data_IF_520081593758
#
_entry.id   IF_520081593758
#
_cell.length_a   1.000
_cell.length_b   1.000
_cell.length_c   1.000
_cell.angle_alpha   90.00
_cell.angle_beta   90.00
_cell.angle_gamma   90.00
#
_symmetry.space_group_name_H-M   'P 1'
#
loop_
_entity.id
_entity.type
_entity.pdbx_description
1 polymer ?
#
# COMPACT_ATOMS: atom_id res chain seq x y z
N UNK A 1 21.98 -3.91 10.29
CA UNK A 1 21.35 -4.13 8.86
C UNK A 1 20.33 -5.73 9.43
N UNK A 2 21.12 -6.71 9.72
CA UNK A 2 20.84 -8.19 10.09
C UNK A 2 19.95 -8.32 10.74
N UNK A 3 20.21 -7.83 12.01
CA UNK A 3 18.91 -8.02 13.34
C UNK A 3 17.52 -7.51 13.24
N UNK A 4 17.42 -6.35 12.42
CA UNK A 4 16.13 -6.20 12.21
C UNK A 4 15.67 -6.27 11.41
N UNK A 5 16.61 -7.18 10.16
CA UNK A 5 15.53 -7.96 9.07
C UNK A 5 15.37 -9.63 9.45
N UNK A 6 16.21 -9.87 10.40
CA UNK A 6 15.62 -11.70 11.23
C UNK A 6 14.52 -11.49 11.70
N UNK A 7 14.63 -10.04 13.08
CA UNK A 7 13.24 -9.58 13.49
C UNK A 7 12.20 -9.90 12.70
N UNK A 8 12.04 -8.50 11.71
CA UNK A 8 10.96 -8.02 10.74
C UNK A 8 10.31 -9.70 9.94
N UNK A 9 11.14 -10.35 9.68
CA UNK A 9 11.26 -11.89 9.01
C UNK A 9 10.34 -12.69 9.74
N UNK A 10 10.74 -12.49 10.91
CA UNK A 10 10.15 -13.65 12.23
C UNK A 10 8.82 -13.06 12.80
N UNK A 11 8.46 -11.39 12.22
CA UNK A 11 7.58 -10.91 12.68
C UNK A 11 6.53 -11.15 11.19
N UNK A 12 7.06 -11.52 10.15
CA UNK A 12 6.00 -11.38 8.80
C UNK A 12 5.42 -12.38 8.46
N UNK A 13 6.46 -13.67 9.21
CA UNK A 13 6.32 -15.10 9.03
C UNK A 13 5.26 -15.87 10.00
N UNK A 14 5.25 -14.83 11.01
CA UNK A 14 4.71 -14.80 12.31
C UNK A 14 2.88 -15.83 12.50
N UNK A 15 1.77 -15.37 11.05
CA UNK A 15 0.63 -15.69 11.21
C UNK A 15 1.11 -17.05 9.99
N UNK A 16 1.46 -17.99 9.81
CA UNK A 16 1.62 -19.16 9.24
C UNK A 16 2.25 -19.98 10.72
N UNK A 17 2.88 -19.55 11.55
CA UNK A 17 2.98 -20.11 13.04
C UNK A 17 1.70 -20.31 14.02
N UNK A 18 0.82 -19.74 13.50
CA UNK A 18 -0.58 -19.37 14.47
C UNK A 18 -1.50 -19.89 13.45
N UNK A 19 -1.68 -19.94 12.31
CA UNK A 19 -2.33 -20.85 11.10
C UNK A 19 -1.75 -22.17 12.04
N UNK A 20 -0.61 -22.82 11.43
CA UNK A 20 -0.19 -24.37 12.34
C UNK A 20 -0.62 -24.62 13.69
N UNK A 21 -1.08 -23.99 14.46
CA UNK A 21 -1.28 -23.80 15.56
C UNK A 21 -2.87 -23.93 16.14
N UNK A 22 -3.53 -23.27 15.23
CA UNK A 22 -4.71 -22.98 15.93
C UNK A 22 -5.85 -22.99 14.54
N UNK A 23 -5.51 -23.67 13.19
CA UNK A 23 -6.43 -23.73 12.40
C UNK A 23 -6.49 -25.77 12.24
N UNK A 24 -7.01 -26.17 11.59
CA UNK A 24 -7.16 -27.86 11.19
C UNK A 24 -6.24 -27.92 9.84
N UNK A 25 -6.18 -29.45 9.97
CA UNK A 25 -5.03 -29.74 8.95
C UNK A 25 -5.28 -29.28 7.43
N UNK A 26 -6.93 -29.76 7.25
CA UNK A 26 -7.32 -29.06 5.86
C UNK A 26 -7.64 -28.19 5.40
N UNK A 27 -7.66 -27.07 6.31
CA UNK A 27 -7.97 -25.61 6.46
C UNK A 27 -6.22 -24.57 6.47
N UNK A 28 -5.40 -25.30 7.01
CA UNK A 28 -4.30 -25.13 6.88
C UNK A 28 -3.72 -25.19 5.34
N UNK A 29 -3.92 -26.26 4.87
CA UNK A 29 -3.91 -26.45 3.18
C UNK A 29 -4.48 -25.71 2.16
N UNK A 30 -5.95 -24.95 2.64
CA UNK A 30 -7.07 -23.99 1.82
C UNK A 30 -6.15 -22.53 2.32
N UNK A 31 -5.32 -22.31 3.54
CA UNK A 31 -5.06 -21.27 3.80
C UNK A 31 -3.79 -20.88 2.84
N UNK A 32 -2.40 -21.71 2.88
CA UNK A 32 -1.74 -22.01 2.21
C UNK A 32 -1.56 -21.67 1.21
N UNK A 33 -2.61 -22.53 -0.16
CA UNK A 33 -2.94 -21.80 -1.23
C UNK A 33 -3.59 -20.70 -1.43
N UNK A 34 -4.36 -19.92 -0.50
CA UNK A 34 -4.83 -18.87 -0.65
C UNK A 34 -3.94 -17.76 -0.63
N UNK A 35 -3.40 -17.74 0.42
CA UNK A 35 -1.77 -17.23 0.92
C UNK A 35 -0.84 -16.64 -0.28
N UNK A 36 -0.52 -18.12 -1.10
CA UNK A 36 0.22 -18.21 -2.22
C UNK A 36 -0.15 -17.24 -3.25
N UNK A 37 -1.51 -17.11 -3.55
CA UNK A 37 -1.78 -17.13 -4.72
C UNK A 37 -2.06 -15.51 -4.23
N UNK A 38 -2.69 -15.10 -3.39
CA UNK A 38 -3.29 -14.03 -2.77
C UNK A 38 -1.94 -13.01 -3.30
N UNK A 39 -0.98 -13.27 -2.57
CA UNK A 39 0.04 -12.45 -2.43
C UNK A 39 1.09 -12.79 -3.68
N UNK A 40 0.84 -13.02 -4.86
CA UNK A 40 0.75 -12.83 -6.09
C UNK A 40 1.54 -11.37 -6.92
N UNK A 41 -0.28 -10.66 -6.64
CA UNK A 41 -0.40 -9.75 -7.04
C UNK A 41 0.59 -8.55 -6.64
N UNK A 42 1.31 -8.80 -4.68
CA UNK A 42 2.23 -7.87 -4.09
C UNK A 42 3.31 -8.44 -4.74
N UNK A 43 3.78 -9.17 -4.51
CA UNK A 43 5.06 -9.74 -5.97
C UNK A 43 5.37 -8.77 -7.14
N UNK A 44 3.99 -8.92 -7.80
CA UNK A 44 4.23 -8.48 -9.25
C UNK A 44 3.91 -7.72 -9.53
N UNK A 45 3.25 -6.80 -8.12
CA UNK A 45 2.94 -5.29 -8.74
C UNK A 45 3.61 -4.40 -7.97
N UNK A 46 3.57 -4.55 -6.59
CA UNK A 46 3.76 -3.91 -5.35
C UNK A 46 5.25 -3.98 -4.87
N UNK A 47 5.84 -4.40 -4.90
CA UNK A 47 6.98 -4.51 -4.51
C UNK A 47 8.36 -4.08 -5.58
N UNK A 48 7.68 -4.25 -7.30
CA UNK A 48 8.62 -3.70 -7.95
C UNK A 48 8.46 -2.21 -7.93
N UNK A 49 7.49 -1.38 -7.36
CA UNK A 49 6.77 0.14 -7.30
C UNK A 49 7.50 0.38 -5.62
N UNK A 50 7.70 -0.99 -5.04
CA UNK A 50 8.12 -0.26 -3.48
C UNK A 50 9.87 0.18 -3.75
N UNK A 51 10.34 -1.13 -4.68
CA UNK A 51 12.13 -0.71 -4.93
C UNK A 51 12.01 0.22 -5.44
N UNK A 52 11.47 0.68 -6.47
CA UNK A 52 11.66 1.79 -7.91
C UNK A 52 11.12 3.23 -6.68
N UNK A 53 10.24 3.16 -5.88
CA UNK A 53 10.53 4.21 -4.97
C UNK A 53 11.59 4.87 -3.89
N UNK A 54 12.05 3.70 -3.69
CA UNK A 54 12.93 4.01 -2.02
C UNK A 54 14.14 4.21 -3.16
N UNK A 55 14.49 3.47 -4.48
CA UNK A 55 16.01 4.12 -5.26
C UNK A 55 15.63 5.82 -5.74
N UNK A 56 14.56 6.01 -6.13
CA UNK A 56 14.06 7.28 -6.44
C UNK A 56 14.08 7.85 -5.37
N UNK A 57 13.18 8.05 -4.13
CA UNK A 57 13.71 9.14 -2.72
C UNK A 57 14.86 9.18 -2.44
N UNK A 58 15.66 8.07 -2.45
CA UNK A 58 16.96 8.05 -2.24
C UNK A 58 18.19 8.93 -2.96
N UNK A 59 18.00 9.17 -4.13
CA UNK A 59 18.61 10.28 -5.27
C UNK A 59 17.91 11.44 -5.25
N UNK A 60 16.65 11.77 -5.19
CA UNK A 60 16.02 12.65 -4.88
C UNK A 60 16.60 13.67 -3.66
N UNK A 61 16.14 12.62 -2.64
CA UNK A 61 16.39 13.75 -1.41
C UNK A 61 17.82 13.27 -0.65
N UNK A 62 18.91 12.61 -1.58
CA UNK A 62 20.44 13.01 -1.40
C UNK A 62 21.07 14.21 -1.27
N UNK A 63 21.39 14.78 -0.02
CA UNK A 63 22.20 15.99 -0.18
C UNK A 63 23.19 15.74 -0.49
N UNK A 64 23.80 17.04 -1.46
CA UNK A 64 24.96 16.66 -2.34
C UNK A 64 25.83 17.61 -1.25
N UNK A 65 26.77 16.80 0.11
CA UNK A 65 27.36 17.18 0.68
C UNK A 65 28.31 17.65 -0.23
N UNK A 66 29.00 18.66 -0.10
CA UNK A 66 30.23 18.79 -0.47
C UNK A 66 31.03 18.43 -0.12
N UNK A 67 32.11 18.02 -1.39
CA UNK A 67 33.06 16.70 -1.41
C UNK A 67 33.90 16.83 -0.04
N UNK A 68 33.92 15.55 1.12
CA UNK A 68 34.51 15.77 1.68
C UNK A 68 35.91 15.57 1.30
N UNK A 69 36.93 16.14 2.48
CA UNK A 69 38.23 15.67 2.15
C UNK A 69 38.80 14.28 2.01
N UNK A 70 38.96 13.89 0.94
CA UNK A 70 39.78 12.16 0.39
C UNK A 70 41.03 13.31 0.81
N UNK A 71 41.70 12.39 1.76
CA UNK A 71 43.19 12.12 2.01
C UNK A 71 44.20 11.61 0.98
N UNK A 72 44.28 12.59 0.22
CA UNK A 72 45.56 12.13 -0.89
C UNK A 72 45.91 13.54 -1.11
N UNK A 73 47.57 14.04 -0.45
CA UNK A 73 48.28 15.13 -0.84
C UNK A 73 48.23 15.10 -2.05
N UNK A 74 48.24 16.15 -2.94
CA UNK A 74 50.14 16.88 -3.40
C UNK A 74 49.87 18.05 -4.14
N UNK A 75 50.72 18.82 -3.52
CA UNK A 75 49.81 20.74 -4.17
C UNK A 75 49.76 21.03 -5.76
N UNK A 76 49.34 22.46 -5.77
CA UNK A 76 49.56 23.38 -6.88
C UNK A 76 48.68 24.48 -6.65
N UNK A 77 49.28 25.50 -7.10
CA UNK A 77 49.30 27.02 -6.97
C UNK A 77 48.00 27.29 -7.44
N UNK A 78 46.92 28.42 -7.38
CA UNK A 78 46.72 29.96 -7.39
C UNK A 78 46.05 30.15 -8.82
N UNK A 79 44.58 29.74 -8.95
CA UNK A 79 44.26 31.39 -9.85
C UNK A 79 42.91 31.63 -9.16
N UNK A 80 42.94 33.07 -8.73
CA UNK A 80 41.56 34.12 -7.82
C UNK A 80 40.84 34.00 -9.31
N UNK A 81 39.43 33.49 -8.79
CA UNK A 81 38.48 34.80 -9.22
C UNK A 81 37.19 34.46 -8.20
N UNK A 82 37.19 36.21 -7.80
CA UNK A 82 36.04 36.71 -7.45
C UNK A 82 34.63 36.87 -8.28
N UNK A 83 33.82 36.06 -7.61
CA UNK A 83 32.28 37.05 -8.43
C UNK A 83 31.43 36.89 -7.09
N UNK A 84 31.02 38.26 -6.65
CA UNK A 84 30.11 38.22 -5.40
C UNK A 84 28.63 38.26 -5.96
N UNK A 85 28.22 36.83 -4.98
CA UNK A 85 26.50 36.52 -4.95
C UNK A 85 26.47 35.01 -4.98
N UNK A 86 25.55 34.42 -4.28
CA UNK A 86 25.56 33.47 -2.81
C UNK A 86 25.42 32.17 -3.82
N UNK A 87 26.61 30.90 -3.57
CA UNK A 87 26.54 29.50 -3.95
C UNK A 87 25.38 29.01 -2.59
N UNK A 88 25.38 29.44 -1.47
CA UNK A 88 24.34 29.22 -0.22
C UNK A 88 22.85 29.24 -0.57
N UNK A 89 22.30 30.50 -1.59
CA UNK A 89 21.14 30.69 -1.80
C UNK A 89 20.95 29.63 -2.79
N UNK A 90 21.31 29.31 -3.87
CA UNK A 90 21.43 28.64 -5.21
C UNK A 90 20.89 26.97 -5.04
N UNK A 91 22.04 26.60 -3.45
CA UNK A 91 21.54 25.04 -3.39
C UNK A 91 20.05 25.46 -2.31
N UNK A 92 20.11 26.23 -1.59
CA UNK A 92 18.93 26.02 -0.74
C UNK A 92 17.81 26.17 -1.36
N UNK A 93 17.46 27.17 -2.66
CA UNK A 93 16.66 26.67 -3.52
C UNK A 93 16.15 25.31 -4.51
N UNK A 94 17.32 25.05 -4.43
CA UNK A 94 17.41 23.73 -5.63
C UNK A 94 16.88 22.73 -4.33
N UNK A 95 17.20 22.73 -3.09
CA UNK A 95 16.88 21.82 -2.07
C UNK A 95 15.28 21.56 -2.29
N UNK A 96 14.90 23.04 -2.02
CA UNK A 96 13.51 23.28 -1.88
C UNK A 96 12.72 22.56 -3.25
N UNK A 97 13.60 22.59 -4.25
CA UNK A 97 12.49 21.96 -5.72
C UNK A 97 12.76 20.43 -5.43
N UNK A 98 13.83 19.99 -5.08
CA UNK A 98 13.84 18.37 -4.66
C UNK A 98 12.86 17.69 -3.85
N UNK A 99 12.59 18.78 -3.05
CA UNK A 99 11.90 18.43 -1.46
C UNK A 99 10.08 18.78 -2.05
N UNK A 100 10.15 19.75 -2.97
CA UNK A 100 8.56 19.47 -3.47
C UNK A 100 7.94 19.08 -4.46
N UNK A 101 9.32 18.46 -5.30
CA UNK A 101 9.13 17.86 -6.09
C UNK A 101 8.78 15.70 -5.58
N UNK A 102 9.62 16.05 -4.53
CA UNK A 102 9.15 14.42 -3.25
C UNK A 102 8.04 14.02 -3.52
N UNK A 103 7.59 15.58 -2.59
CA UNK A 103 6.02 15.83 -1.79
C UNK A 103 5.02 15.41 -2.96
N UNK A 104 5.15 16.07 -3.62
CA UNK A 104 4.43 15.74 -4.93
C UNK A 104 4.32 14.44 -5.41
N UNK A 105 5.18 13.71 -5.48
CA UNK A 105 5.48 12.23 -6.39
C UNK A 105 4.92 11.53 -4.95
N UNK A 106 4.53 11.96 -3.75
CA UNK A 106 4.45 10.93 -3.01
C UNK A 106 3.19 11.12 -2.38
N UNK A 107 2.67 12.56 -2.96
CA UNK A 107 0.76 12.42 -2.77
C UNK A 107 0.13 11.35 -4.11
N UNK A 108 1.14 12.01 -5.28
CA UNK A 108 0.80 11.30 -6.20
C UNK A 108 0.66 9.41 -5.88
N UNK A 109 1.46 8.93 -5.78
CA UNK A 109 1.13 7.63 -5.93
C UNK A 109 0.00 6.95 -4.17
N UNK A 110 -0.07 7.93 -3.76
CA UNK A 110 -0.93 7.56 -2.54
C UNK A 110 -2.27 7.83 -2.81
N UNK A 111 -2.39 8.75 -4.07
CA UNK A 111 -3.64 9.25 -5.13
C UNK A 111 -4.31 7.75 -5.64
N UNK A 112 -3.10 7.04 -6.30
CA UNK A 112 -2.81 6.25 -7.47
C UNK A 112 -2.93 5.10 -6.19
N UNK A 113 -2.32 4.85 -5.12
CA UNK A 113 -3.20 3.50 -4.39
C UNK A 113 -4.36 3.44 -3.61
N UNK A 114 -4.73 4.70 -3.40
CA UNK A 114 -6.47 4.82 -2.76
C UNK A 114 -7.50 4.55 -3.71
N UNK A 115 -6.89 5.01 -5.16
CA UNK A 115 -7.86 4.22 -5.54
C UNK A 115 -8.09 3.13 -6.23
N UNK A 116 -6.35 2.27 -6.31
CA UNK A 116 -6.34 0.64 -6.33
C UNK A 116 -7.03 0.03 -5.35
N UNK A 117 -6.60 0.77 -4.29
CA UNK A 117 -7.43 0.61 -2.46
C UNK A 117 -9.32 -0.14 -2.98
N UNK A 118 -9.57 1.39 -3.60
CA UNK A 118 -11.45 1.20 -3.69
C UNK A 118 -11.68 0.08 -4.65
N UNK A 119 -10.72 -0.05 -5.76
CA UNK A 119 -10.82 -1.28 -7.04
C UNK A 119 -10.99 -2.85 -5.90
N UNK A 120 -10.12 -2.99 -5.15
CA UNK A 120 -9.59 -4.09 -4.70
C UNK A 120 -10.73 -4.65 -3.81
N UNK A 121 -11.21 -3.29 -2.89
CA UNK A 121 -12.11 -3.91 -1.82
C UNK A 121 -13.78 -3.63 -2.24
N UNK A 122 -13.99 -2.92 -3.80
CA UNK A 122 -15.13 -3.10 -3.85
C UNK A 122 -15.49 -3.97 -5.24
N UNK A 123 -14.47 -4.11 -5.90
CA UNK A 123 -14.64 -5.25 -6.90
C UNK A 123 -13.99 -6.46 -6.61
N UNK A 124 -12.83 -6.58 -5.49
CA UNK A 124 -12.13 -7.87 -4.84
C UNK A 124 -13.40 -9.01 -4.67
N UNK A 125 -14.08 -8.28 -3.46
CA UNK A 125 -14.52 -9.83 -2.28
C UNK A 125 -15.88 -9.95 -3.21
N UNK A 126 -16.77 -9.38 -4.45
CA UNK A 126 -18.08 -10.25 -4.92
C UNK A 126 -17.19 -10.91 -6.14
N UNK A 127 -16.44 -10.86 -6.84
CA UNK A 127 -15.96 -11.51 -7.98
C UNK A 127 -14.84 -12.53 -7.48
N UNK A 128 -14.23 -12.66 -6.47
CA UNK A 128 -13.55 -13.63 -5.99
C UNK A 128 -13.99 -15.33 -5.71
N UNK A 129 -14.99 -15.59 -5.40
CA UNK A 129 -15.89 -16.91 -5.56
C UNK A 129 -16.33 -17.12 -7.09
N UNK A 130 -16.30 -16.55 -7.75
CA UNK A 130 -16.56 -16.85 -9.10
C UNK A 130 -15.13 -16.83 -10.06
N UNK A 131 -13.93 -15.88 -9.52
CA UNK A 131 -12.68 -16.50 -9.96
C UNK A 131 -12.01 -17.77 -9.61
N UNK A 132 -12.27 -17.88 -7.59
CA UNK A 132 -11.67 -18.86 -7.32
C UNK A 132 -12.36 -20.48 -8.20
N UNK A 133 -13.17 -20.15 -8.62
CA UNK A 133 -14.43 -21.44 -9.10
C UNK A 133 -13.58 -21.98 -10.87
N UNK A 134 -12.61 -21.22 -11.28
CA UNK A 134 -12.03 -21.19 -12.86
C UNK A 134 -10.48 -20.96 -11.67
N UNK A 135 -9.63 -20.85 -11.16
CA UNK A 135 -8.67 -20.49 -10.67
C UNK A 135 -8.15 -22.09 -9.95
N UNK A 136 -8.97 -22.05 -8.71
CA UNK A 136 -8.72 -23.13 -7.91
C UNK A 136 -9.02 -24.60 -7.85
N UNK A 137 -8.48 -26.05 -8.21
CA UNK A 137 -9.07 -26.97 -7.69
C UNK A 137 -10.15 -27.37 -6.95
N UNK A 138 -11.75 -27.68 -8.17
CA UNK A 138 -12.97 -27.97 -6.67
C UNK A 138 -12.76 -28.57 -5.34
N UNK A 139 -11.67 -29.09 -5.21
CA UNK A 139 -11.35 -29.67 -3.38
C UNK A 139 -11.39 -28.43 -2.61
N UNK A 140 -10.20 -28.09 -3.14
CA UNK A 140 -9.88 -26.49 -2.15
C UNK A 140 -11.17 -24.92 -2.18
N UNK A 141 -11.73 -25.11 -3.35
CA UNK A 141 -13.09 -24.10 -3.36
C UNK A 141 -14.18 -24.63 -2.32
N UNK A 142 -14.89 -26.15 -2.50
CA UNK A 142 -15.83 -26.26 -1.72
C UNK A 142 -15.22 -26.79 -0.18
N UNK A 143 -14.11 -27.55 -0.11
CA UNK A 143 -13.94 -28.03 1.53
C UNK A 143 -12.56 -27.72 2.33
N UNK A 144 -12.17 -26.11 2.16
CA UNK A 144 -11.74 -25.39 2.28
C UNK A 144 -12.11 -23.93 2.62
N UNK A 145 -11.65 -23.08 3.82
CA UNK A 145 -11.66 -21.81 3.87
C UNK A 145 -11.32 -20.72 2.53
N UNK A 146 -10.02 -21.26 1.63
CA UNK A 146 -9.67 -21.03 0.63
C UNK A 146 -9.98 -19.33 0.07
N UNK A 147 -11.52 -19.65 -0.29
CA UNK A 147 -12.20 -19.01 -1.28
C UNK A 147 -12.75 -17.21 -0.08
N UNK A 148 -12.70 -17.92 1.07
CA UNK A 148 -12.77 -16.61 2.25
C UNK A 148 -11.88 -15.93 2.73
N UNK A 149 -10.45 -16.90 2.73
CA UNK A 149 -8.96 -16.01 3.17
C UNK A 149 -8.84 -15.10 1.69
N UNK A 150 -9.06 -15.66 0.47
CA UNK A 150 -8.84 -14.76 -0.65
C UNK A 150 -9.66 -13.80 -0.37
N UNK A 151 -10.78 -13.55 -0.52
CA UNK A 151 -12.13 -12.48 -0.28
C UNK A 151 -11.42 -11.42 0.37
N UNK A 152 -10.51 -11.82 1.82
CA UNK A 152 -10.02 -11.05 3.34
C UNK A 152 -8.28 -10.57 2.42
N UNK A 153 -7.97 -11.28 1.62
CA UNK A 153 -6.81 -10.61 0.80
C UNK A 153 -6.91 -9.47 0.25
N UNK A 154 -8.37 -9.27 -0.44
CA UNK A 154 -9.11 -8.03 -1.12
C UNK A 154 -8.41 -6.55 0.00
N UNK A 155 -8.57 -7.21 0.96
CA UNK A 155 -8.56 -6.12 2.58
C UNK A 155 -7.26 -5.98 2.43
N UNK A 156 -6.28 -6.80 2.22
CA UNK A 156 -5.10 -6.82 3.31
C UNK A 156 -3.72 -6.44 2.20
N UNK A 157 -3.90 -7.10 0.60
CA UNK A 157 -3.31 -6.26 -0.62
C UNK A 157 -2.89 -4.47 -0.46
N UNK A 158 -4.20 -4.05 -0.33
CA UNK A 158 -4.28 -2.38 -0.20
C UNK A 158 -3.63 -1.61 0.95
N UNK A 159 -3.61 -2.28 2.30
CA UNK A 159 -3.11 -2.23 3.41
C UNK A 159 -1.46 -2.38 3.34
N UNK A 160 -1.12 -3.89 2.60
CA UNK A 160 0.26 -3.93 2.41
C UNK A 160 0.92 -3.03 0.82
N UNK A 161 0.22 -3.21 -0.15
CA UNK A 161 0.67 -2.04 -0.67
C UNK A 161 1.44 -0.43 -0.13
N UNK A 162 0.13 0.08 0.67
CA UNK A 162 0.36 1.41 1.67
C UNK A 162 1.76 0.85 2.43
N UNK A 163 1.90 0.34 2.80
CA UNK A 163 2.89 -0.25 4.47
C UNK A 163 4.24 -0.29 3.44
N UNK A 164 4.38 -1.06 2.16
CA UNK A 164 5.82 -1.01 1.59
C UNK A 164 5.44 0.29 0.91
N UNK A 165 5.57 1.06 0.65
CA UNK A 165 5.32 2.43 -0.27
C UNK A 165 6.06 3.36 1.28
N UNK A 166 5.10 3.19 2.01
CA UNK A 166 5.57 4.45 3.67
C UNK A 166 6.92 3.80 4.23
N UNK A 167 7.10 2.36 4.14
CA UNK A 167 8.35 2.27 4.65
C UNK A 167 9.36 2.07 3.94
N UNK A 168 9.39 1.80 2.59
CA UNK A 168 10.32 2.58 1.34
C UNK A 168 11.07 3.91 1.61
N UNK A 169 9.97 5.04 1.90
CA UNK A 169 10.37 6.31 2.06
C UNK A 169 10.62 6.79 3.09
N UNK A 170 10.39 5.78 4.11
CA UNK A 170 11.03 6.00 5.06
C UNK A 170 12.64 5.61 5.21
N UNK A 171 12.69 4.25 4.98
CA UNK A 171 14.05 3.42 4.28
C UNK A 171 15.05 4.49 3.64
N UNK A 172 14.07 5.47 2.74
CA UNK A 172 15.25 6.19 2.23
C UNK A 172 15.70 7.64 2.75
N UNK A 173 15.06 8.10 4.07
CA UNK A 173 15.35 9.09 4.50
C UNK A 173 15.62 9.24 5.86
N UNK A 174 15.38 8.00 6.03
CA UNK A 174 15.48 7.66 8.17
C UNK A 174 17.26 7.71 8.61
N UNK A 175 16.97 8.03 9.79
CA UNK A 175 18.25 8.05 10.27
C UNK A 175 18.20 6.77 11.33
N UNK A 176 19.38 6.46 11.70
CA UNK A 176 19.27 5.18 12.49
C UNK A 176 18.59 5.43 14.04
N UNK A 177 18.49 6.41 14.66
CA UNK A 177 17.31 6.86 15.35
C UNK A 177 15.56 6.39 15.22
N UNK A 178 15.78 6.48 13.81
CA UNK A 178 14.06 6.56 13.01
C UNK A 178 14.08 5.08 13.22
N UNK A 179 14.68 4.33 12.42
CA UNK A 179 15.06 3.21 12.27
C UNK A 179 14.70 2.13 13.61
N UNK A 180 15.30 2.93 14.63
CA UNK A 180 15.36 2.22 16.13
C UNK A 180 14.26 2.00 16.65
N UNK A 181 13.24 3.36 16.42
CA UNK A 181 11.94 3.95 16.64
C UNK A 181 11.18 2.96 16.09
N UNK A 182 11.42 2.59 14.67
CA UNK A 182 10.19 1.72 14.32
C UNK A 182 10.81 0.64 14.67
N UNK A 183 11.92 0.08 14.73
CA UNK A 183 11.96 -1.63 14.96
C UNK A 183 11.27 -1.75 16.64
N UNK A 184 11.40 -0.63 17.56
CA UNK A 184 10.49 -0.71 18.50
C UNK A 184 8.81 -0.59 18.45
N UNK A 185 8.27 -0.02 17.47
CA UNK A 185 6.98 -0.02 17.16
C UNK A 185 6.63 -1.03 16.84
N UNK A 186 7.23 -1.86 15.59
CA UNK A 186 6.90 -3.16 14.80
C UNK A 186 6.87 -4.22 15.86
N UNK A 187 7.55 -4.21 16.91
CA UNK A 187 7.64 -5.08 18.34
C UNK A 187 6.17 -5.15 18.92
N UNK A 188 5.90 -3.66 19.60
CA UNK A 188 4.31 -3.64 20.24
C UNK A 188 3.51 -3.84 19.05
N UNK A 189 3.93 -3.19 17.27
CA UNK A 189 2.78 -4.14 16.62
C UNK A 189 2.20 -5.47 16.60
N UNK A 190 3.40 -6.35 16.77
CA UNK A 190 3.41 -7.31 16.97
C UNK A 190 2.75 -8.17 18.26
N UNK A 191 2.62 -7.66 19.37
CA UNK A 191 1.90 -8.27 20.12
C UNK A 191 0.46 -7.59 19.93
N UNK A 192 0.36 -6.12 19.39
CA UNK A 192 -1.55 -5.89 18.15
C UNK A 192 -2.06 -7.38 17.57
N UNK A 193 -1.11 -7.87 16.68
CA UNK A 193 -1.07 -8.94 15.99
C UNK A 193 -1.57 -10.06 16.39
N UNK A 194 -0.30 -10.37 17.68
CA UNK A 194 -0.97 -11.99 18.58
C UNK A 194 -2.14 -11.90 19.47
N UNK A 195 -2.59 -10.82 20.09
CA UNK A 195 -3.59 -10.49 20.59
C UNK A 195 -4.88 -10.11 20.14
N UNK A 196 -4.76 -9.49 18.52
CA UNK A 196 -5.76 -9.71 17.28
C UNK A 196 -6.50 -10.92 16.96
N UNK A 197 -4.89 -11.90 17.02
CA UNK A 197 -5.27 -13.30 16.15
C UNK A 197 -5.73 -14.17 17.04
N UNK A 198 -5.59 -14.11 18.51
CA UNK A 198 -6.19 -14.44 19.59
C UNK A 198 -7.50 -14.34 19.67
N UNK A 199 -7.88 -12.88 19.54
CA UNK A 199 -9.22 -12.41 19.92
C UNK A 199 -10.30 -12.88 18.80
N UNK A 200 -9.88 -12.86 17.68
CA UNK A 200 -10.71 -13.77 16.22
C UNK A 200 -10.56 -15.00 16.70
N UNK A 201 -9.49 -15.59 17.00
CA UNK A 201 -9.56 -17.00 17.24
C UNK A 201 -10.50 -17.68 18.30
N UNK A 202 -10.91 -17.11 19.41
CA UNK A 202 -11.75 -16.85 20.47
C UNK A 202 -13.35 -16.75 20.27
N UNK A 203 -13.12 -15.23 19.43
CA UNK A 203 -14.52 -14.77 19.55
C UNK A 203 -15.37 -15.63 18.22
N UNK A 204 -14.51 -15.92 17.27
CA UNK A 204 -14.93 -16.67 16.07
C UNK A 204 -15.63 -17.89 16.30
N UNK A 205 -15.65 -18.37 17.57
CA UNK A 205 -16.10 -19.81 17.97
C UNK A 205 -18.02 -19.35 18.48
N UNK A 206 -18.42 -18.03 18.51
CA UNK A 206 -20.19 -18.26 18.59
C UNK A 206 -20.68 -16.82 17.85
N UNK A 207 -20.25 -16.04 16.99
CA UNK A 207 -20.40 -14.89 16.87
C UNK A 207 -19.93 -14.52 15.65
N UNK A 208 -20.37 -15.53 14.65
CA UNK A 208 -20.41 -15.32 12.93
C UNK A 208 -21.65 -13.77 12.70
N UNK A 209 -21.34 -12.88 12.32
CA UNK A 209 -21.86 -11.65 11.53
C UNK A 209 -21.71 -10.35 11.73
N UNK A 210 -20.75 -9.53 10.92
CA UNK A 210 -20.89 -8.58 10.50
C UNK A 210 -19.52 -8.20 9.43
N UNK A 211 -19.74 -8.57 7.77
CA UNK A 211 -19.52 -7.67 7.23
C UNK A 211 -19.70 -8.47 5.65
N UNK A 212 -20.95 -8.49 5.12
CA UNK A 212 -20.89 -8.63 3.59
C UNK A 212 -21.39 -10.29 3.71
N UNK A 213 -22.83 -10.26 3.03
CA UNK A 213 -23.21 -11.54 3.01
C UNK A 213 -22.58 -12.77 2.18
N UNK A 214 -22.33 -13.82 2.52
CA UNK A 214 -22.12 -15.12 1.94
C UNK A 214 -21.84 -15.68 3.04
N UNK A 215 -23.20 -16.63 3.60
CA UNK A 215 -22.94 -18.01 4.60
C UNK A 215 -22.48 -18.95 3.39
N UNK A 216 -21.62 -19.24 3.92
CA UNK A 216 -20.46 -20.54 2.75
C UNK A 216 -19.78 -20.82 4.40
N UNK A 217 -19.97 -21.97 5.00
CA UNK A 217 -18.72 -22.47 6.22
C UNK A 217 -17.73 -22.51 5.97
N UNK A 218 -16.91 -22.30 6.92
CA UNK A 218 -15.31 -21.96 6.71
C UNK A 218 -14.86 -20.81 8.06
N UNK A 219 -15.06 -20.98 9.14
CA UNK A 219 -14.07 -20.66 10.26
C UNK A 219 -13.67 -19.05 10.18
N UNK A 220 -14.32 -18.02 11.05
CA UNK A 220 -14.09 -16.87 11.29
C UNK A 220 -12.54 -16.83 12.22
N UNK A 221 -12.23 -18.04 11.93
CA UNK A 221 -10.76 -18.42 12.66
C UNK A 221 -9.57 -18.03 11.71
N UNK A 222 -9.52 -18.62 10.51
CA UNK A 222 -8.93 -18.75 9.40
C UNK A 222 -8.89 -17.21 8.63
N UNK A 223 -9.93 -16.73 8.28
CA UNK A 223 -10.34 -15.22 8.13
C UNK A 223 -9.54 -14.27 8.97
N UNK A 224 -9.99 -14.83 10.43
CA UNK A 224 -8.97 -13.49 11.26
C UNK A 224 -7.52 -13.49 11.48
N UNK A 225 -7.00 -14.41 11.15
CA UNK A 225 -5.37 -14.51 10.44
C UNK A 225 -5.40 -13.36 9.84
N UNK A 226 -5.91 -13.19 9.06
CA UNK A 226 -5.89 -12.26 7.82
C UNK A 226 -5.60 -11.12 7.92
N UNK A 227 -7.21 -10.73 9.14
CA UNK A 227 -7.61 -9.57 9.08
C UNK A 227 -6.61 -9.11 10.50
N UNK A 228 -6.34 -10.36 11.38
CA UNK A 228 -5.11 -9.60 12.30
C UNK A 228 -3.86 -9.11 11.65
N UNK A 229 -3.78 -9.66 10.69
CA UNK A 229 -2.64 -9.33 9.82
C UNK A 229 -2.75 -7.87 9.08
N UNK A 230 -3.71 -7.36 9.15
CA UNK A 230 -4.13 -6.17 8.23
C UNK A 230 -4.04 -4.81 9.25
N UNK A 231 -4.50 -5.59 10.87
CA UNK A 231 -4.40 -4.62 11.30
C UNK A 231 -2.99 -4.01 12.24
N UNK A 232 -2.51 -5.56 12.11
CA UNK A 232 -0.43 -5.04 12.15
C UNK A 232 -0.05 -3.79 11.52
N UNK A 233 -0.19 -4.38 9.88
CA UNK A 233 0.42 -4.07 9.13
C UNK A 233 -0.47 -2.38 8.60
N UNK A 234 -1.72 -2.16 9.37
CA UNK A 234 -2.52 -1.04 8.97
C UNK A 234 -1.92 -0.19 9.84
N UNK A 235 -1.70 -0.64 11.24
CA UNK A 235 -0.59 0.23 12.31
C UNK A 235 0.17 0.81 11.72
N UNK A 236 0.98 0.03 11.24
CA UNK A 236 2.34 0.42 10.64
C UNK A 236 2.36 1.26 9.61
N UNK A 237 1.20 1.36 8.55
CA UNK A 237 1.41 2.22 7.60
C UNK A 237 0.72 3.47 8.80
N UNK A 238 -0.12 3.43 9.58
CA UNK A 238 -0.15 4.74 10.18
C UNK A 238 0.92 5.20 11.01
N UNK A 239 2.11 4.71 11.43
CA UNK A 239 3.30 5.21 11.44
C UNK A 239 3.89 5.38 10.69
N UNK A 240 4.15 4.79 9.93
CA UNK A 240 4.64 5.66 8.64
C UNK A 240 4.21 6.81 7.74
N UNK A 241 3.13 6.86 7.64
CA UNK A 241 2.30 7.90 7.39
C UNK A 241 2.79 9.38 8.18
N UNK A 242 2.39 8.83 9.27
CA UNK A 242 3.05 10.09 10.36
C UNK A 242 4.42 10.70 10.71
N UNK A 243 5.31 9.74 10.29
CA UNK A 243 6.45 10.10 9.70
C UNK A 243 7.20 10.77 8.70
N UNK A 244 6.24 10.12 7.62
CA UNK A 244 6.81 10.94 6.14
C UNK A 244 6.02 12.43 6.13
N UNK A 245 4.68 12.74 6.83
CA UNK A 245 4.21 13.75 7.34
C UNK A 245 5.08 15.07 8.45
N UNK A 246 6.13 14.42 8.95
CA UNK A 246 6.45 14.99 10.16
C UNK A 246 7.90 15.29 9.08
N UNK A 247 8.52 14.44 8.22
CA UNK A 247 9.60 14.87 7.54
C UNK A 247 9.66 15.77 6.80
N UNK A 248 8.48 16.21 6.13
CA UNK A 248 8.23 17.02 4.35
C UNK A 248 8.26 18.54 6.03
N UNK A 249 7.46 18.39 6.94
CA UNK A 249 6.93 19.52 7.28
C UNK A 249 8.44 19.95 8.26
N UNK A 250 9.15 19.18 8.85
CA UNK A 250 10.89 19.68 9.53
C UNK A 250 10.92 19.90 8.01
N UNK A 251 10.95 19.22 6.87
CA UNK A 251 12.31 19.48 6.23
C UNK A 251 11.86 21.00 5.37
N UNK A 252 10.86 21.41 5.17
CA UNK A 252 10.23 22.11 4.79
C UNK A 252 10.35 23.72 5.65
N UNK A 253 9.97 23.69 7.21
CA UNK A 253 10.96 24.39 7.94
C UNK A 253 12.38 24.61 7.57
N UNK A 254 13.26 23.88 7.81
CA UNK A 254 14.45 23.99 7.50
C UNK A 254 14.69 24.49 6.21
N UNK A 255 14.16 24.71 5.25
CA UNK A 255 14.33 25.22 4.04
C UNK A 255 13.67 26.57 3.73
N UNK A 256 13.02 26.70 5.08
CA UNK A 256 12.22 28.36 4.42
C UNK A 256 12.83 29.13 5.69
N UNK A 257 13.01 30.53 5.26
CA UNK A 257 14.20 31.83 5.72
C UNK A 257 13.00 32.29 6.21
N UNK A 258 11.20 31.96 6.07
CA UNK A 258 10.27 32.61 6.23
C UNK A 258 9.55 32.33 7.23
N UNK A 259 8.87 32.65 8.15
CA UNK A 259 7.99 32.35 9.37
C UNK A 259 7.25 31.34 8.67
N UNK A 260 6.07 31.44 7.61
CA UNK A 260 4.92 31.04 6.97
C UNK A 260 5.64 29.49 6.58
N UNK A 261 5.32 28.26 7.46
CA UNK A 261 5.56 26.98 7.21
C UNK A 261 4.41 26.17 6.59
N UNK A 262 4.37 26.54 5.07
CA UNK A 262 3.28 25.60 4.57
C UNK A 262 3.62 24.55 4.56
N UNK A 263 2.45 23.44 4.73
CA UNK A 263 2.61 21.52 4.67
C UNK A 263 2.72 21.13 3.35
N UNK A 264 4.09 21.37 2.78
CA UNK A 264 4.53 20.39 1.23
C UNK A 264 3.04 19.66 0.90
N UNK A 265 2.73 18.74 1.98
CA UNK A 265 1.77 17.23 2.35
C UNK A 265 0.41 17.95 2.66
N UNK A 266 -0.27 17.71 1.80
CA UNK A 266 -1.70 17.80 1.89
C UNK A 266 -2.50 16.45 1.87
N UNK A 267 -2.64 15.95 3.31
CA UNK A 267 -3.30 14.72 3.30
C UNK A 267 -4.59 14.61 2.59
N UNK A 268 -5.47 15.75 2.22
CA UNK A 268 -6.63 15.55 1.21
C UNK A 268 -6.19 15.40 -0.09
N UNK A 269 -5.28 15.53 -0.33
CA UNK A 269 -4.75 15.23 -1.90
C UNK A 269 -4.01 13.83 -2.56
N UNK A 270 -4.05 13.41 -1.16
CA UNK A 270 -3.71 12.11 -1.45
C UNK A 270 -4.84 10.84 -1.27
N UNK A 271 -6.06 11.28 -1.58
CA UNK A 271 -6.98 10.45 -1.16
C UNK A 271 -8.19 11.20 -2.79
N UNK A 272 -9.25 9.95 -3.17
CA UNK A 272 -9.91 10.28 -4.31
C UNK A 272 -11.04 11.41 -4.31
N UNK A 273 -11.48 12.24 -5.05
CA UNK A 273 -12.54 13.44 -4.63
C UNK A 273 -13.39 12.42 -4.11
N UNK A 274 -14.71 13.28 -3.49
CA UNK A 274 -15.95 12.49 -2.93
C UNK A 274 -16.64 11.95 -3.19
N UNK A 275 -16.64 12.19 -5.13
CA UNK A 275 -17.66 11.38 -5.86
C UNK A 275 -16.98 10.14 -6.02
N UNK A 276 -15.84 10.15 -5.89
CA UNK A 276 -14.88 8.65 -6.33
C UNK A 276 -15.89 7.73 -5.42
N UNK A 277 -15.33 7.96 -3.62
CA UNK A 277 -15.96 7.41 -2.66
C UNK A 277 -17.89 7.09 -2.88
N UNK A 278 -18.31 8.07 -3.33
CA UNK A 278 -20.08 7.65 -3.31
C UNK A 278 -19.82 6.82 -4.26
N UNK A 279 -19.25 6.79 -5.37
CA UNK A 279 -19.55 6.01 -6.48
C UNK A 279 -19.00 4.45 -6.41
N UNK A 280 -17.84 4.65 -5.72
CA UNK A 280 -17.48 3.22 -5.20
C UNK A 280 -18.33 2.53 -4.42
N UNK A 281 -19.11 3.62 -3.51
CA UNK A 281 -19.80 2.94 -2.28
C UNK A 281 -20.91 2.25 -3.14
N UNK A 282 -21.64 3.39 -3.82
CA UNK A 282 -23.27 2.89 -4.31
C UNK A 282 -22.59 1.25 -5.23
N UNK A 283 -21.66 1.38 -5.75
CA UNK A 283 -21.31 0.17 -6.91
C UNK A 283 -20.74 -1.19 -6.06
N UNK A 284 -19.80 -0.58 -4.76
CA UNK A 284 -20.22 -1.47 -3.94
C UNK A 284 -21.50 -2.23 -2.90
N UNK A 285 -21.94 -1.70 -3.29
CA UNK A 285 -23.68 -2.32 -2.26
C UNK A 285 -23.78 -3.40 -3.88
N UNK A 286 -24.32 -2.50 -5.16
CA UNK A 286 -24.66 -3.22 -6.17
C UNK A 286 -23.97 -4.28 -6.71
N UNK A 287 -22.43 -4.61 -6.41
CA UNK A 287 -21.79 -5.86 -7.02
C UNK A 287 -22.36 -6.82 -5.97
N UNK A 288 -22.20 -6.62 -4.58
CA UNK A 288 -22.45 -7.30 -3.09
C UNK A 288 -23.99 -7.81 -3.52
N UNK A 289 -24.65 -7.47 -4.02
CA UNK A 289 -26.15 -7.94 -4.55
C UNK A 289 -26.21 -8.90 -5.41
N UNK A 290 -25.60 -8.02 -6.52
CA UNK A 290 -25.38 -8.96 -7.21
C UNK A 290 -24.67 -10.86 -7.08
N UNK A 291 -23.42 -10.45 -6.29
CA UNK A 291 -23.01 -11.33 -6.22
C UNK A 291 -23.83 -12.55 -4.77
N UNK A 292 -24.88 -12.06 -4.43
CA UNK A 292 -25.88 -12.84 -3.69
C UNK A 292 -26.58 -13.50 -4.85
N UNK A 293 -27.13 -12.91 -5.68
CA UNK A 293 -27.74 -13.63 -6.49
C UNK A 293 -27.42 -14.15 -7.47
N UNK A 294 -26.13 -14.12 -8.59
CA UNK A 294 -25.68 -14.97 -9.70
C UNK A 294 -23.91 -15.65 -8.81
N UNK A 295 -23.64 -14.72 -7.58
CA UNK A 295 -21.80 -15.18 -7.71
C UNK A 295 -21.25 -16.45 -7.20
N UNK A 296 -22.45 -17.36 -6.96
CA UNK A 296 -22.42 -18.32 -5.91
C UNK A 296 -21.27 -19.30 -6.34
N UNK A 297 -20.90 -20.54 -5.51
CA UNK A 297 -19.14 -21.11 -6.28
C UNK A 297 -20.13 -21.88 -7.05
N UNK A 298 -21.24 -23.19 -6.71
CA UNK A 298 -21.89 -23.47 -7.56
C UNK A 298 -22.71 -23.21 -8.82
N UNK A 299 -22.88 -21.90 -8.79
CA UNK A 299 -24.07 -21.24 -9.52
C UNK A 299 -23.34 -22.18 -11.23
N UNK A 300 -25.13 -21.58 -11.82
CA UNK A 300 -24.43 -22.25 -13.57
C UNK A 300 -23.13 -20.96 -14.40
N UNK A 301 -22.94 -21.70 -15.40
CA UNK A 301 -22.15 -20.37 -16.07
C UNK A 301 -22.93 -19.53 -16.52
N UNK A 302 -23.89 -19.74 -16.89
CA UNK A 302 -24.92 -18.03 -17.27
C UNK A 302 -25.13 -17.29 -15.86
N UNK A 303 -25.03 -18.01 -14.77
CA UNK A 303 -25.22 -17.25 -13.85
C UNK A 303 -23.63 -15.99 -13.75
N UNK A 304 -23.06 -16.52 -13.85
CA UNK A 304 -21.57 -16.68 -13.68
C UNK A 304 -20.96 -15.13 -14.58
N UNK A 305 -21.36 -15.72 -15.86
CA UNK A 305 -21.42 -14.71 -17.12
C UNK A 305 -22.13 -13.32 -16.76
N UNK A 306 -23.81 -13.80 -16.47
CA UNK A 306 -24.51 -12.11 -15.69
C UNK A 306 -23.78 -11.62 -15.11
N UNK A 307 -23.01 -12.42 -13.79
CA UNK A 307 -22.54 -11.20 -12.95
C UNK A 307 -21.32 -10.46 -13.43
N UNK A 308 -20.52 -11.39 -14.19
CA UNK A 308 -19.07 -10.38 -14.88
C UNK A 308 -19.62 -9.59 -15.92
N UNK A 309 -20.35 -9.64 -16.27
CA UNK A 309 -21.06 -8.27 -17.37
C UNK A 309 -21.70 -6.94 -16.26
N UNK A 310 -22.71 -7.63 -15.01
CA UNK A 310 -22.46 -6.75 -14.43
C UNK A 310 -21.37 -5.89 -13.83
N UNK A 311 -20.41 -6.45 -13.62
CA UNK A 311 -19.16 -6.05 -12.91
C UNK A 311 -18.38 -4.90 -14.00
N UNK A 312 -18.05 -5.57 -14.95
CA UNK A 312 -17.84 -5.05 -16.14
C UNK A 312 -18.42 -3.64 -16.43
N UNK A 313 -19.70 -3.59 -16.48
CA UNK A 313 -20.52 -2.46 -17.06
C UNK A 313 -20.04 -1.61 -15.76
N UNK A 314 -20.29 -1.38 -14.60
CA UNK A 314 -19.93 -0.59 -13.08
C UNK A 314 -18.49 -0.31 -12.70
N UNK A 315 -17.95 -1.34 -13.75
CA UNK A 315 -16.04 -1.37 -13.39
C UNK A 315 -16.08 0.28 -14.79
N UNK A 316 -16.29 0.11 -15.72
CA UNK A 316 -16.30 1.10 -16.86
C UNK A 316 -16.97 2.28 -16.23
N UNK A 317 -18.05 2.45 -15.12
CA UNK A 317 -18.57 3.12 -15.27
C UNK A 317 -17.99 4.14 -13.63
N UNK A 318 -17.31 3.35 -13.29
CA UNK A 318 -16.15 4.07 -12.26
C UNK A 318 -15.12 4.58 -12.72
N UNK A 319 -14.38 4.13 -13.41
CA UNK A 319 -13.43 4.60 -14.64
C UNK A 319 -13.85 5.94 -15.46
N UNK A 320 -15.24 6.18 -15.72
CA UNK A 320 -15.35 7.36 -16.18
C UNK A 320 -15.48 8.05 -15.38
N UNK A 321 -16.21 8.13 -14.16
CA UNK A 321 -16.31 9.12 -12.79
C UNK A 321 -14.66 9.24 -12.54
N UNK A 322 -14.13 8.17 -12.32
CA UNK A 322 -12.57 8.97 -11.96
C UNK A 322 -12.02 10.16 -13.22
N UNK A 323 -11.86 9.10 -14.60
CA UNK A 323 -11.92 10.48 -15.45
C UNK A 323 -12.36 11.78 -15.55
N UNK A 324 -13.34 11.89 -15.32
CA UNK A 324 -14.33 13.07 -15.52
C UNK A 324 -13.52 14.03 -13.87
N UNK A 325 -13.44 13.57 -12.65
CA UNK A 325 -13.04 14.42 -11.45
C UNK A 325 -11.96 14.46 -11.49
N UNK A 326 -10.70 13.48 -12.12
CA UNK A 326 -9.32 13.99 -11.93
C UNK A 326 -8.84 14.01 -13.38
N UNK A 327 -9.53 14.52 -14.48
CA UNK A 327 -9.19 15.34 -15.28
C UNK A 327 -8.22 16.44 -15.51
N UNK A 328 -7.80 16.80 -14.82
CA UNK A 328 -6.27 17.92 -14.34
C UNK A 328 -5.65 17.27 -14.09
N UNK A 329 -5.35 16.47 -12.92
CA UNK A 329 -4.21 15.54 -12.40
C UNK A 329 -4.10 14.97 -13.55
N UNK A 330 -4.42 14.03 -14.22
CA UNK A 330 -4.43 13.15 -15.67
C UNK A 330 -3.47 14.04 -16.76
N UNK A 331 -4.46 15.40 -17.08
CA UNK A 331 -3.71 16.28 -18.04
C UNK A 331 -2.22 16.46 -17.66
N UNK A 332 -1.74 16.99 -16.34
CA UNK A 332 -0.67 17.49 -15.69
C UNK A 332 0.39 16.20 -16.05
N UNK A 333 -0.41 14.95 -15.47
CA UNK A 333 0.84 14.21 -15.56
C UNK A 333 0.85 13.36 -17.31
N UNK A 334 -0.03 13.37 -17.92
CA UNK A 334 0.43 13.32 -19.22
C UNK A 334 1.15 14.47 -19.91
N UNK A 335 1.39 15.91 -19.50
CA UNK A 335 2.15 17.34 -20.03
C UNK A 335 3.25 16.65 -19.64
N UNK A 336 3.15 16.81 -18.04
CA UNK A 336 5.22 15.85 -17.45
C UNK A 336 5.27 14.41 -18.18
N UNK A 337 4.67 13.50 -18.79
CA UNK A 337 5.29 12.66 -19.82
C UNK A 337 5.91 12.72 -20.90
N UNK A 338 4.98 14.01 -21.58
CA UNK A 338 5.06 14.21 -23.24
C UNK A 338 6.42 14.89 -23.11
N UNK A 339 6.72 16.02 -21.96
CA UNK A 339 7.79 16.77 -21.51
C UNK A 339 9.07 16.15 -21.42
N UNK A 340 9.05 14.84 -20.96
CA UNK A 340 10.35 13.97 -20.77
C UNK A 340 10.76 13.51 -21.54
N UNK A 341 9.60 13.24 -22.30
CA UNK A 341 9.67 12.37 -23.99
C UNK A 341 10.56 13.17 -24.55
N UNK A 342 10.53 14.31 -25.02
CA UNK A 342 10.89 15.01 -25.94
C UNK A 342 12.45 15.83 -25.39
N UNK A 343 12.71 15.32 -24.04
CA UNK A 343 14.40 15.90 -23.39
C UNK A 343 14.78 14.90 -23.51
N UNK A 344 14.19 13.16 -24.15
CA UNK A 344 15.30 12.05 -24.12
C UNK A 344 15.33 11.63 -25.59
N UNK A 345 14.38 12.10 -26.44
CA UNK A 345 14.78 12.25 -28.28
C UNK A 345 15.79 13.21 -28.12
#
# INVERSE_FOLDING_TARGET
MTLQSVFKHFLTEGDRFLVSKFSELEDQGGYAIATNYGSLIARIVFQPIEETSRIFFSKLLSIPSAPAPSSSSTASLTTKKNSDAPETIAGADEQRTRLGQAASTSQLILLLYTHLSLVFIVFGPPFVPTLASFLLPRRYVLNTSAPAVLQAYCLYLPVMALNGFLEALMASVAEPRDLARQSRFMGAASILFVLSAVGFSRLGGESGGAAGGAKSGGGMKETGMVYANVLNLGSRAIYGWFFMSAYFRRASAASSSSSGSASLLDGWKCLPPRSVWLVSAVIGIILRASASHYGGLVSPLASKGTHLAIGVLHFVIWIIVCWWTERDIIAQLVKLLRARRAKAE
#
